data_IF_573401961045
#
_entry.id   IF_573401961045
#
_cell.length_a   1.000
_cell.length_b   1.000
_cell.length_c   1.000
_cell.angle_alpha   90.00
_cell.angle_beta   90.00
_cell.angle_gamma   90.00
#
_symmetry.space_group_name_H-M   'P 1'
#
loop_
_entity.id
_entity.type
_entity.pdbx_description
1 polymer ?
#
# COMPACT_ATOMS: atom_id res chain seq x y z
N UNK A 1 14.21 71.52 46.13
CA UNK A 1 13.73 70.20 47.05
C UNK A 1 12.93 69.11 45.08
N UNK A 2 14.07 68.11 44.90
CA UNK A 2 13.09 67.05 44.65
C UNK A 2 13.37 66.74 42.86
N UNK A 3 14.10 66.67 42.33
CA UNK A 3 14.57 65.57 41.41
C UNK A 3 13.35 64.22 41.10
N UNK A 4 13.43 64.24 39.89
CA UNK A 4 13.02 63.21 39.01
C UNK A 4 11.84 62.31 38.77
N UNK A 5 11.47 62.02 37.74
CA UNK A 5 11.50 60.64 37.23
C UNK A 5 11.01 60.51 36.10
N UNK A 6 12.06 59.97 34.71
CA UNK A 6 12.07 59.16 33.37
C UNK A 6 11.43 57.88 33.66
N UNK A 7 10.50 57.79 32.51
CA UNK A 7 10.01 56.68 32.21
C UNK A 7 10.21 55.94 31.00
N UNK A 8 11.25 55.01 31.09
CA UNK A 8 11.48 54.21 29.69
C UNK A 8 9.86 53.76 29.08
N UNK A 9 10.25 53.89 27.80
CA UNK A 9 8.92 53.54 26.76
C UNK A 9 9.61 52.30 26.11
N UNK A 10 10.02 51.13 26.88
CA UNK A 10 10.61 49.13 26.67
C UNK A 10 10.02 49.51 25.06
N UNK A 11 10.80 49.29 24.08
CA UNK A 11 10.14 48.85 22.91
C UNK A 11 10.39 47.57 23.05
N UNK A 12 9.51 46.83 22.99
CA UNK A 12 9.61 45.32 22.87
C UNK A 12 9.55 44.89 21.33
N UNK A 13 10.61 43.93 20.38
CA UNK A 13 10.64 44.02 19.42
C UNK A 13 9.32 42.84 18.94
N UNK A 14 8.69 43.59 17.54
CA UNK A 14 8.00 42.30 16.89
C UNK A 14 8.66 40.69 16.64
N UNK A 15 9.27 40.33 17.32
CA UNK A 15 10.02 39.30 17.16
C UNK A 15 9.93 37.91 18.23
N UNK A 16 9.57 38.68 18.64
CA UNK A 16 8.59 37.10 19.35
C UNK A 16 7.27 36.33 18.93
N UNK A 17 6.82 36.73 17.91
CA UNK A 17 5.53 36.48 17.58
C UNK A 17 5.91 35.19 16.46
N UNK A 18 6.85 35.33 15.72
CA UNK A 18 7.02 33.84 14.90
C UNK A 18 7.65 32.58 15.23
N UNK A 19 7.55 32.63 16.90
CA UNK A 19 8.14 31.37 16.94
C UNK A 19 7.54 30.24 17.93
N UNK A 20 6.24 30.43 17.84
CA UNK A 20 4.98 29.76 17.38
C UNK A 20 4.18 29.04 16.54
N UNK A 21 4.73 28.61 15.44
CA UNK A 21 4.25 28.33 14.25
C UNK A 21 5.15 26.63 14.21
N UNK A 22 5.93 26.55 14.94
CA UNK A 22 6.81 24.69 14.56
C UNK A 22 6.54 23.84 15.43
N UNK A 23 5.64 23.75 16.25
CA UNK A 23 5.03 21.98 17.11
C UNK A 23 3.32 22.12 16.99
N UNK A 24 3.30 21.91 15.54
CA UNK A 24 1.58 21.41 15.73
C UNK A 24 1.62 20.76 14.64
N UNK A 25 2.09 19.64 14.03
CA UNK A 25 2.19 18.72 12.63
C UNK A 25 2.14 17.20 12.73
N UNK A 26 2.35 16.53 14.43
CA UNK A 26 2.61 15.54 14.76
C UNK A 26 1.82 15.00 15.10
N UNK A 27 0.52 14.71 14.85
CA UNK A 27 -0.87 13.64 15.58
C UNK A 27 -2.23 14.01 14.79
N UNK A 28 -2.18 12.71 13.90
CA UNK A 28 -3.96 13.03 13.46
C UNK A 28 -3.70 11.43 12.64
N UNK A 29 -3.40 10.37 13.50
CA UNK A 29 -4.03 8.90 12.96
C UNK A 29 -4.99 8.34 13.77
N UNK A 30 -5.82 8.97 13.57
CA UNK A 30 -7.06 8.72 14.13
C UNK A 30 -8.54 8.85 12.84
N UNK A 31 -8.33 7.75 11.83
CA UNK A 31 -9.35 8.68 10.84
C UNK A 31 -10.66 8.04 11.56
N UNK A 32 -11.63 9.04 10.88
CA UNK A 32 -12.71 9.28 11.67
C UNK A 32 -13.59 7.88 11.30
N UNK A 33 -14.16 7.46 12.82
CA UNK A 33 -14.72 6.06 12.90
C UNK A 33 -16.41 6.15 11.38
N UNK A 34 -16.52 5.04 10.77
CA UNK A 34 -17.19 5.03 10.00
C UNK A 34 -18.85 5.10 10.58
N UNK A 35 -19.59 5.55 10.02
CA UNK A 35 -20.60 5.48 11.02
C UNK A 35 -21.31 4.59 10.13
N UNK A 36 -21.96 3.68 10.64
CA UNK A 36 -23.11 2.40 9.51
C UNK A 36 -24.29 3.40 10.70
N UNK A 37 -25.60 2.94 10.00
CA UNK A 37 -26.41 3.23 10.18
C UNK A 37 -27.29 2.51 11.33
N UNK A 38 -26.70 1.11 11.33
CA UNK A 38 -27.26 0.48 12.09
C UNK A 38 -25.80 -0.77 13.07
N UNK A 39 -26.19 -0.57 14.08
CA UNK A 39 -24.55 -0.79 14.99
C UNK A 39 -25.25 -2.47 15.25
N UNK A 40 -23.84 -2.80 15.30
CA UNK A 40 -23.87 -4.45 15.21
C UNK A 40 -23.88 -5.11 16.91
N UNK A 41 -24.97 -6.13 16.62
CA UNK A 41 -25.46 -6.52 17.95
C UNK A 41 -24.83 -8.38 18.28
N UNK A 42 -24.90 -8.62 19.54
CA UNK A 42 -24.59 -9.80 19.59
C UNK A 42 -24.85 -10.63 18.79
N UNK A 43 -26.64 -10.80 18.72
CA UNK A 43 -27.07 -11.82 17.45
C UNK A 43 -26.57 -11.67 16.33
N UNK A 44 -26.51 -10.68 15.46
CA UNK A 44 -25.50 -10.46 14.57
C UNK A 44 -23.95 -10.80 14.69
N UNK A 45 -23.34 -10.95 15.47
CA UNK A 45 -22.05 -11.47 15.30
C UNK A 45 -21.80 -12.78 15.47
N UNK A 46 -23.11 -13.71 16.09
CA UNK A 46 -23.05 -14.89 16.28
C UNK A 46 -23.73 -15.39 14.82
N UNK A 47 -24.86 -14.97 14.08
CA UNK A 47 -25.56 -15.31 12.88
C UNK A 47 -24.08 -15.40 11.53
N UNK A 48 -23.58 -14.06 12.05
CA UNK A 48 -22.32 -13.87 10.80
C UNK A 48 -20.87 -14.92 11.39
N UNK A 49 -20.76 -15.42 12.69
CA UNK A 49 -19.95 -16.38 12.99
C UNK A 49 -19.77 -17.64 12.09
N UNK A 50 -21.59 -18.32 12.19
CA UNK A 50 -22.13 -19.39 11.80
C UNK A 50 -21.83 -19.26 10.04
N UNK A 51 -21.63 -18.38 9.24
CA UNK A 51 -21.38 -18.43 7.75
C UNK A 51 -19.92 -18.46 7.69
N UNK A 52 -19.65 -17.61 8.45
CA UNK A 52 -17.49 -17.63 8.15
C UNK A 52 -16.75 -19.09 8.82
N UNK A 53 -17.40 -19.90 9.88
CA UNK A 53 -17.08 -21.28 10.16
C UNK A 53 -17.44 -22.09 9.09
N UNK A 54 -18.76 -21.95 8.29
CA UNK A 54 -18.88 -22.98 6.78
C UNK A 54 -17.74 -22.43 5.80
N UNK A 55 -17.49 -21.01 6.12
CA UNK A 55 -16.34 -20.40 4.92
C UNK A 55 -15.16 -21.35 5.49
N UNK A 56 -14.64 -21.11 6.73
CA UNK A 56 -13.04 -21.56 7.28
C UNK A 56 -13.15 -23.27 6.90
N UNK A 57 -14.76 -23.93 7.33
CA UNK A 57 -14.55 -25.36 6.48
C UNK A 57 -14.27 -25.42 4.93
N UNK A 58 -14.33 -24.72 4.20
CA UNK A 58 -14.72 -24.71 2.51
C UNK A 58 -16.13 -24.74 2.48
N UNK A 59 -16.92 -24.91 3.05
CA UNK A 59 -18.17 -25.13 2.92
C UNK A 59 -18.78 -24.26 2.41
N UNK A 60 -18.55 -23.72 1.07
CA UNK A 60 -18.44 -22.37 0.27
C UNK A 60 -19.93 -22.06 -0.11
N UNK A 61 -20.97 -23.21 -0.60
CA UNK A 61 -22.02 -22.87 -0.96
C UNK A 61 -23.37 -22.51 -0.03
N UNK A 62 -22.93 -23.47 1.55
CA UNK A 62 -23.54 -23.30 2.81
C UNK A 62 -23.29 -21.64 3.58
N UNK A 63 -21.87 -21.11 3.27
CA UNK A 63 -21.23 -19.87 3.46
C UNK A 63 -22.19 -18.73 2.87
N UNK A 64 -22.13 -18.70 1.39
CA UNK A 64 -22.68 -18.01 1.09
C UNK A 64 -24.05 -17.81 1.02
N UNK A 65 -24.98 -18.81 1.34
CA UNK A 65 -26.61 -19.16 1.80
C UNK A 65 -26.23 -18.14 3.24
N UNK A 66 -25.52 -19.02 3.87
CA UNK A 66 -25.32 -17.77 5.38
C UNK A 66 -25.32 -16.32 5.29
N UNK A 67 -23.90 -16.09 4.79
CA UNK A 67 -23.74 -14.25 3.95
C UNK A 67 -25.22 -13.34 3.36
N UNK A 68 -25.59 -14.22 2.56
CA UNK A 68 -27.23 -13.48 1.91
C UNK A 68 -28.17 -13.50 3.04
N UNK A 69 -28.14 -14.35 4.13
CA UNK A 69 -29.11 -14.80 4.81
C UNK A 69 -29.12 -13.46 5.70
N UNK A 70 -27.83 -13.27 6.45
CA UNK A 70 -27.18 -12.27 7.22
C UNK A 70 -27.45 -10.92 6.40
N UNK A 71 -27.20 -10.74 5.19
CA UNK A 71 -26.93 -9.39 4.53
C UNK A 71 -28.90 -9.03 4.44
N UNK A 72 -29.97 -9.92 4.28
CA UNK A 72 -30.87 -10.02 3.95
C UNK A 72 -32.13 -9.54 5.54
N UNK A 73 -31.49 -9.89 6.45
CA UNK A 73 -32.18 -9.77 7.97
C UNK A 73 -31.43 -8.22 8.36
N UNK A 74 -30.39 -8.06 8.66
CA UNK A 74 -29.53 -7.16 9.42
C UNK A 74 -28.58 -6.51 8.26
N UNK A 75 -29.41 -5.33 7.07
CA UNK A 75 -29.26 -4.57 6.51
C UNK A 75 -27.90 -3.04 7.32
N UNK A 76 -27.41 -2.84 5.97
CA UNK A 76 -26.44 -1.05 6.37
C UNK A 76 -25.86 -1.65 8.03
N UNK A 77 -24.72 -2.76 7.84
CA UNK A 77 -23.92 -2.79 9.26
C UNK A 77 -22.75 -3.03 8.93
N UNK A 78 -21.46 -2.96 9.42
CA UNK A 78 -20.14 -3.26 9.21
C UNK A 78 -20.02 -5.06 8.62
N UNK A 79 -20.88 -5.93 9.50
CA UNK A 79 -20.83 -7.43 8.98
C UNK A 79 -21.77 -7.38 7.36
N UNK A 80 -22.80 -6.37 7.85
CA UNK A 80 -23.20 -6.04 6.22
C UNK A 80 -22.14 -6.49 5.03
N UNK A 81 -20.96 -5.72 5.29
CA UNK A 81 -20.42 -5.01 4.50
C UNK A 81 -18.99 -6.31 4.12
N UNK A 82 -19.11 -7.31 5.15
CA UNK A 82 -17.99 -7.85 5.62
C UNK A 82 -18.65 -9.12 4.74
N UNK A 83 -20.02 -9.54 4.96
CA UNK A 83 -21.14 -10.59 4.26
C UNK A 83 -21.03 -10.45 3.02
N UNK A 84 -21.08 -9.34 2.06
CA UNK A 84 -20.83 -8.81 1.02
C UNK A 84 -19.69 -9.28 0.32
N UNK A 85 -18.87 -9.04 1.02
CA UNK A 85 -17.46 -8.58 0.95
C UNK A 85 -16.74 -10.96 1.02
N UNK A 86 -17.10 -11.48 1.60
CA UNK A 86 -17.16 -12.71 1.54
C UNK A 86 -17.63 -14.06 0.54
N UNK A 87 -18.87 -12.82 -0.05
CA UNK A 87 -19.56 -13.28 -0.98
C UNK A 87 -18.72 -13.47 -2.21
N UNK A 88 -18.38 -12.50 -2.41
CA UNK A 88 -17.48 -12.02 -3.74
C UNK A 88 -15.92 -12.91 -3.77
N UNK A 89 -15.43 -12.98 -2.44
CA UNK A 89 -14.13 -14.03 -2.18
C UNK A 89 -14.46 -15.71 -2.54
N UNK A 90 -16.05 -16.12 -2.07
CA UNK A 90 -16.47 -17.47 -2.75
C UNK A 90 -16.73 -17.63 -3.89
N UNK A 91 -17.55 -16.14 -4.96
CA UNK A 91 -17.38 -16.66 -5.69
C UNK A 91 -16.29 -16.70 -6.91
N UNK A 92 -14.87 -15.87 -6.54
CA UNK A 92 -13.46 -15.88 -6.88
C UNK A 92 -12.72 -17.20 -6.60
N UNK A 93 -13.31 -17.78 -5.22
CA UNK A 93 -12.55 -19.50 -5.50
C UNK A 93 -13.40 -20.29 -5.97
N UNK A 94 -14.63 -19.96 -6.46
CA UNK A 94 -15.24 -20.68 -7.59
C UNK A 94 -15.15 -20.54 -8.97
N UNK A 95 -14.33 -19.58 -9.41
CA UNK A 95 -13.42 -18.95 -10.55
C UNK A 95 -14.47 -18.12 -11.10
N UNK A 96 -15.96 -17.87 -10.55
CA UNK A 96 -16.73 -16.80 -11.15
C UNK A 96 -16.56 -15.69 -10.89
N UNK A 97 -15.64 -15.21 -12.03
CA UNK A 97 -14.77 -13.34 -11.83
C UNK A 97 -15.74 -12.82 -12.20
N UNK A 98 -16.70 -12.97 -13.33
CA UNK A 98 -17.73 -12.01 -12.91
C UNK A 98 -19.00 -11.64 -12.02
N UNK A 99 -19.34 -12.81 -11.70
CA UNK A 99 -19.81 -12.72 -10.14
C UNK A 99 -19.45 -11.96 -9.32
N UNK A 100 -18.14 -12.36 -9.04
CA UNK A 100 -17.44 -11.75 -7.94
C UNK A 100 -17.29 -9.61 -8.06
N UNK A 101 -17.07 -9.73 -9.51
CA UNK A 101 -16.91 -7.93 -9.87
C UNK A 101 -18.00 -7.53 -9.52
N UNK A 102 -19.15 -8.48 -10.04
CA UNK A 102 -20.69 -7.58 -9.96
C UNK A 102 -21.23 -7.58 -7.94
N UNK A 103 -20.45 -8.32 -7.34
CA UNK A 103 -21.12 -8.59 -5.93
C UNK A 103 -19.77 -7.10 -5.55
N UNK A 104 -18.46 -6.82 -5.91
CA UNK A 104 -17.58 -6.20 -5.08
C UNK A 104 -18.14 -4.59 -5.88
N UNK A 105 -18.83 -4.54 -6.82
CA UNK A 105 -19.14 -3.48 -7.34
C UNK A 105 -20.41 -2.69 -6.48
N UNK A 106 -21.25 -3.68 -6.28
CA UNK A 106 -22.71 -3.53 -5.67
C UNK A 106 -22.43 -3.24 -3.99
N UNK A 107 -20.97 -3.52 -3.41
CA UNK A 107 -20.16 -3.49 -2.08
C UNK A 107 -19.99 -1.76 -2.01
N UNK A 108 -18.93 -1.49 -3.11
CA UNK A 108 -18.93 0.05 -3.51
C UNK A 108 -19.27 0.95 -3.94
N UNK A 109 -20.48 0.48 -4.32
CA UNK A 109 -21.57 1.30 -4.72
C UNK A 109 -22.35 1.73 -3.11
N UNK A 110 -22.80 1.35 -2.36
CA UNK A 110 -23.13 1.07 -0.91
C UNK A 110 -22.39 1.25 0.29
N UNK A 111 -21.13 0.94 0.27
CA UNK A 111 -20.35 0.71 1.99
C UNK A 111 -20.02 2.86 2.15
N UNK A 112 -20.25 3.31 3.22
CA UNK A 112 -19.88 4.49 3.74
C UNK A 112 -18.50 4.22 4.11
N UNK A 113 -17.42 3.17 4.14
CA UNK A 113 -16.04 2.79 4.43
C UNK A 113 -15.39 2.89 3.47
N UNK A 114 -14.67 3.81 3.21
CA UNK A 114 -13.02 4.03 1.69
C UNK A 114 -12.50 2.96 1.80
N UNK A 115 -12.41 2.26 3.09
CA UNK A 115 -11.16 1.23 3.02
C UNK A 115 -11.94 0.23 2.61
N UNK A 116 -13.22 -0.14 2.96
CA UNK A 116 -13.64 -1.33 2.20
C UNK A 116 -14.04 -1.44 0.91
N UNK A 117 -13.79 -0.18 0.66
CA UNK A 117 -14.47 0.23 -0.84
C UNK A 117 -12.87 0.13 -1.84
N UNK A 118 -11.99 -0.10 -1.22
CA UNK A 118 -10.69 0.16 -1.80
C UNK A 118 -10.15 -1.05 -1.85
N UNK A 119 -10.12 -2.06 -0.46
CA UNK A 119 -10.15 -3.13 -0.85
C UNK A 119 -11.51 -4.18 -1.47
N UNK A 120 -12.43 -3.75 -1.85
CA UNK A 120 -13.29 -4.21 -2.62
C UNK A 120 -12.82 -3.90 -3.96
N UNK A 121 -12.88 -2.99 -5.00
CA UNK A 121 -11.89 -2.58 -6.11
C UNK A 121 -10.75 -3.34 -6.37
N UNK A 122 -9.76 -3.72 -5.29
CA UNK A 122 -8.52 -4.42 -5.66
C UNK A 122 -9.57 -5.90 -6.06
N UNK A 123 -10.10 -6.98 -5.12
CA UNK A 123 -11.20 -7.72 -5.28
C UNK A 123 -11.48 -8.26 -6.82
N UNK A 124 -11.87 -6.47 -7.36
CA UNK A 124 -12.84 -6.67 -8.78
C UNK A 124 -11.56 -6.72 -9.30
N UNK A 125 -10.81 -5.73 -9.50
CA UNK A 125 -9.86 -5.65 -10.47
C UNK A 125 -8.79 -6.90 -10.75
N UNK A 126 -8.80 -7.82 -9.81
CA UNK A 126 -7.98 -9.06 -9.74
C UNK A 126 -8.99 -9.89 -10.33
N UNK A 127 -10.18 -10.10 -10.45
CA UNK A 127 -11.39 -10.52 -10.94
C UNK A 127 -11.82 -10.32 -12.58
N UNK A 128 -11.22 -9.10 -12.88
CA UNK A 128 -10.83 -9.03 -14.44
C UNK A 128 -9.79 -8.84 -14.92
N UNK A 129 -8.69 -9.30 -14.19
CA UNK A 129 -7.32 -9.43 -14.62
C UNK A 129 -7.30 -11.09 -14.77
N UNK A 130 -8.26 -11.95 -13.93
CA UNK A 130 -8.00 -13.20 -14.40
C UNK A 130 -9.37 -13.76 -15.57
N UNK A 131 -10.11 -13.02 -15.97
CA UNK A 131 -11.06 -12.95 -16.82
C UNK A 131 -9.66 -12.57 -18.19
N UNK A 132 -8.60 -12.03 -18.12
CA UNK A 132 -7.98 -11.04 -19.00
C UNK A 132 -8.15 -9.75 -19.70
N UNK A 133 -9.26 -9.23 -19.31
CA UNK A 133 -9.66 -8.44 -18.89
C UNK A 133 -9.00 -6.85 -18.51
N UNK A 134 -7.81 -6.55 -19.40
CA UNK A 134 -6.63 -5.81 -18.28
C UNK A 134 -6.94 -4.41 -18.30
N UNK A 135 -7.20 -4.14 -19.29
CA UNK A 135 -7.78 -2.50 -19.12
C UNK A 135 -8.61 -2.09 -18.40
N UNK A 136 -9.92 -3.36 -17.95
CA UNK A 136 -10.97 -3.20 -16.62
C UNK A 136 -10.61 -3.34 -15.15
N UNK A 137 -9.39 -4.58 -15.52
CA UNK A 137 -8.31 -4.34 -14.57
C UNK A 137 -7.46 -3.15 -13.66
N UNK A 138 -6.80 -2.56 -14.63
CA UNK A 138 -6.23 -0.91 -14.42
C UNK A 138 -7.32 -0.30 -14.05
N UNK A 139 -7.98 -0.49 -14.73
CA UNK A 139 -10.27 1.44 -14.12
C UNK A 139 -9.73 0.79 -12.86
N UNK A 140 -10.31 -0.34 -11.91
CA UNK A 140 -9.91 -0.40 -10.48
C UNK A 140 -9.13 -0.48 -9.76
N UNK A 141 -8.04 -0.65 -10.01
CA UNK A 141 -6.65 -0.35 -9.33
C UNK A 141 -5.98 1.21 -9.14
N UNK A 142 -6.46 1.94 -10.46
CA UNK A 142 -6.12 3.04 -10.35
C UNK A 142 -7.12 4.03 -9.25
N UNK A 143 -8.49 3.48 -8.80
CA UNK A 143 -9.33 3.98 -8.23
C UNK A 143 -9.34 3.24 -6.80
N UNK A 144 -8.43 2.73 -6.60
CA UNK A 144 -8.12 2.22 -5.15
C UNK A 144 -6.80 2.88 -4.67
N UNK A 145 -7.25 3.49 -3.31
CA UNK A 145 -6.43 4.09 -2.37
C UNK A 145 -5.30 2.46 -2.04
N UNK A 146 -4.02 3.00 -2.46
CA UNK A 146 -3.52 1.78 -1.91
C UNK A 146 -3.03 1.83 -0.29
N UNK A 147 -3.19 3.00 0.42
CA UNK A 147 -2.61 3.23 1.84
C UNK A 147 -4.12 2.36 3.00
N UNK A 148 -4.96 1.97 1.77
CA UNK A 148 -6.14 1.79 2.84
C UNK A 148 -5.92 -0.20 2.42
N UNK A 149 -5.13 -0.56 2.00
CA UNK A 149 -5.04 -1.74 2.07
C UNK A 149 -3.54 -2.21 2.89
N UNK A 150 -4.02 -3.60 3.07
CA UNK A 150 -3.12 -4.39 3.57
C UNK A 150 -1.85 -4.71 2.45
N UNK A 151 -0.84 -5.16 3.33
CA UNK A 151 0.85 -5.30 2.30
C UNK A 151 0.54 -6.17 1.31
N UNK A 152 -0.07 -7.71 1.52
CA UNK A 152 -0.11 -8.73 0.78
C UNK A 152 -1.45 -8.45 -0.65
N UNK A 153 -1.84 -7.02 -0.69
CA UNK A 153 -3.02 -6.89 -1.40
C UNK A 153 -2.18 -5.64 -2.15
N UNK A 154 -1.52 -4.93 -1.67
CA UNK A 154 -0.85 -3.80 -2.03
C UNK A 154 0.08 -4.59 -3.34
N UNK A 155 1.01 -5.54 -2.43
CA UNK A 155 1.75 -6.18 -3.55
C UNK A 155 1.51 -7.15 -4.80
N UNK A 156 0.38 -7.43 -4.98
CA UNK A 156 -0.70 -8.57 -5.23
C UNK A 156 -1.02 -7.32 -6.48
N UNK A 157 -1.64 -5.97 -6.08
CA UNK A 157 -2.45 -5.13 -7.10
C UNK A 157 -1.30 -4.40 -7.93
N UNK A 158 0.21 -3.98 -6.69
CA UNK A 158 1.31 -3.67 -8.19
C UNK A 158 1.58 -4.40 -9.19
N UNK A 159 1.86 -5.92 -8.98
CA UNK A 159 2.29 -6.62 -9.68
C UNK A 159 1.74 -6.97 -10.54
N UNK A 160 -0.13 -7.36 -10.03
CA UNK A 160 -0.58 -7.29 -11.59
C UNK A 160 -0.99 -6.40 -12.05
N UNK A 161 -0.88 -5.05 -11.77
CA UNK A 161 -1.43 -3.53 -13.10
C UNK A 161 0.18 -3.21 -13.68
N UNK A 162 1.33 -3.69 -13.33
CA UNK A 162 2.36 -3.60 -14.10
C UNK A 162 2.33 -5.14 -15.13
N UNK A 163 1.73 -5.43 -14.84
CA UNK A 163 2.11 -6.87 -15.91
C UNK A 163 0.61 -6.37 -16.81
N UNK A 164 -0.82 -6.14 -16.66
CA UNK A 164 -1.66 -5.60 -17.54
C UNK A 164 -1.28 -4.67 -18.31
N UNK A 165 -0.32 -3.36 -17.57
CA UNK A 165 0.35 -2.59 -18.63
C UNK A 165 0.98 -2.66 -19.59
N UNK A 166 2.03 -4.06 -19.53
CA UNK A 166 2.36 -4.58 -20.33
C UNK A 166 2.11 -5.07 -21.80
N UNK A 167 1.06 -5.81 -21.41
CA UNK A 167 -0.15 -6.37 -22.22
C UNK A 167 -0.53 -6.00 -23.35
N UNK A 168 -1.25 -4.37 -22.52
CA UNK A 168 -1.78 -4.12 -23.36
C UNK A 168 -1.07 -2.30 -23.79
N UNK A 169 0.23 -2.22 -23.52
CA UNK A 169 0.85 -1.15 -23.75
C UNK A 169 0.49 0.45 -23.51
N UNK A 170 0.25 -0.07 -22.13
CA UNK A 170 0.00 1.45 -21.30
C UNK A 170 0.74 2.58 -20.74
N UNK A 171 0.93 3.52 -20.74
CA UNK A 171 1.74 4.49 -20.78
C UNK A 171 2.99 4.32 -19.75
N UNK A 172 3.83 4.85 -19.51
CA UNK A 172 5.35 4.82 -18.86
C UNK A 172 4.84 5.31 -17.23
N UNK A 173 3.97 6.40 -17.38
CA UNK A 173 4.00 6.86 -15.78
C UNK A 173 3.01 6.46 -15.40
N UNK A 174 2.43 5.47 -16.00
CA UNK A 174 1.39 4.41 -14.92
C UNK A 174 2.12 2.99 -14.50
N UNK A 175 3.35 2.98 -15.15
CA UNK A 175 4.23 1.47 -14.53
C UNK A 175 5.30 2.48 -13.20
N UNK A 176 5.19 3.51 -13.26
CA UNK A 176 5.86 4.09 -12.69
C UNK A 176 5.09 4.38 -11.02
N UNK A 177 3.70 4.84 -11.62
CA UNK A 177 3.44 4.23 -9.83
C UNK A 177 3.04 3.50 -9.82
N UNK A 178 2.95 2.48 -10.34
CA UNK A 178 2.99 0.97 -9.35
C UNK A 178 4.67 0.30 -9.31
N UNK A 179 5.38 0.97 -9.77
CA UNK A 179 6.51 0.73 -9.20
C UNK A 179 6.55 1.43 -8.07
N UNK A 180 6.69 2.73 -7.61
CA UNK A 180 6.75 3.26 -6.31
C UNK A 180 5.42 2.72 -5.64
N UNK A 181 4.41 1.86 -5.48
CA UNK A 181 3.19 1.65 -4.84
C UNK A 181 4.13 0.05 -4.20
N UNK A 182 4.70 -0.47 -5.08
CA UNK A 182 5.63 -2.19 -4.96
C UNK A 182 6.76 -1.60 -4.34
N UNK A 183 7.46 -0.50 -4.51
CA UNK A 183 8.95 0.00 -3.66
C UNK A 183 8.71 0.33 -2.18
N UNK A 184 7.43 0.90 -2.21
CA UNK A 184 7.25 1.82 -0.62
C UNK A 184 6.76 0.02 0.36
N UNK A 185 5.86 -0.84 -0.77
CA UNK A 185 5.45 -2.20 0.03
C UNK A 185 6.59 -3.10 0.27
N UNK A 186 7.72 -3.01 -0.37
CA UNK A 186 8.95 -3.63 -0.33
C UNK A 186 10.20 -3.26 1.16
N UNK A 187 10.05 -1.81 0.96
CA UNK A 187 10.82 -0.96 2.03
C UNK A 187 10.18 -1.05 3.27
N UNK A 188 8.48 -1.56 3.44
CA UNK A 188 8.18 -1.43 4.31
C UNK A 188 8.14 -2.99 5.09
N UNK A 189 8.62 -4.00 4.26
CA UNK A 189 8.88 -5.84 4.66
C UNK A 189 9.71 -5.65 5.70
N UNK A 190 9.22 -6.04 7.00
CA UNK A 190 10.73 -6.12 8.01
C UNK A 190 11.16 -7.08 7.69
N UNK A 191 12.68 -6.86 8.22
CA UNK A 191 13.75 -8.04 7.55
C UNK A 191 13.79 -9.38 8.46
N UNK A 192 12.25 -9.54 9.05
CA UNK A 192 12.14 -10.72 9.31
C UNK A 192 11.14 -11.20 8.42
N UNK A 193 10.41 -10.66 8.10
CA UNK A 193 9.43 -11.38 7.03
C UNK A 193 10.17 -12.02 5.64
N UNK A 194 11.04 -11.04 5.45
CA UNK A 194 11.74 -11.09 4.33
C UNK A 194 12.40 -12.71 4.97
N UNK A 195 13.38 -12.26 5.81
CA UNK A 195 14.11 -13.87 6.12
C UNK A 195 13.38 -15.27 6.41
N UNK A 196 12.46 -14.80 7.10
CA UNK A 196 11.33 -16.17 6.93
C UNK A 196 11.01 -17.04 5.78
N UNK A 197 10.67 -16.17 4.81
CA UNK A 197 10.39 -16.41 3.50
C UNK A 197 11.06 -16.42 2.42
N UNK A 198 12.61 -16.02 2.56
CA UNK A 198 13.12 -16.07 1.52
C UNK A 198 14.39 -16.82 2.13
N UNK A 199 14.67 -17.18 3.30
CA UNK A 199 15.89 -17.71 4.06
C UNK A 199 16.35 -15.89 4.45
N UNK A 200 17.42 -16.57 5.99
CA UNK A 200 18.49 -14.97 5.74
C UNK A 200 19.03 -15.11 4.38
N UNK A 201 19.60 -14.19 3.44
CA UNK A 201 20.62 -14.19 2.23
C UNK A 201 21.66 -15.18 2.44
N UNK A 202 21.06 -16.37 1.57
CA UNK A 202 22.01 -17.49 2.17
C UNK A 202 23.56 -16.97 2.20
N UNK A 203 24.06 -17.88 3.75
CA UNK A 203 25.80 -17.15 3.67
C UNK A 203 26.15 -17.52 2.65
N UNK A 204 26.45 -16.39 2.07
CA UNK A 204 27.70 -16.42 0.86
C UNK A 204 28.62 -17.86 1.06
N UNK A 205 28.63 -18.94 0.36
CA UNK A 205 29.50 -19.55 1.03
C UNK A 205 31.07 -19.22 0.74
N UNK A 206 31.87 -19.06 1.71
CA UNK A 206 33.08 -18.11 1.20
C UNK A 206 34.06 -18.49 0.04
N UNK A 207 33.38 -19.14 -1.10
CA UNK A 207 33.76 -19.35 -2.33
C UNK A 207 32.97 -18.75 -3.38
N UNK A 208 32.25 -17.97 -3.05
CA UNK A 208 31.16 -17.07 -3.56
C UNK A 208 31.18 -16.00 -3.77
N UNK A 209 31.70 -15.64 -4.63
CA UNK A 209 31.53 -13.72 -5.38
C UNK A 209 30.02 -13.70 -5.87
N UNK A 210 29.35 -12.81 -4.91
CA UNK A 210 28.29 -12.03 -5.85
C UNK A 210 29.09 -10.91 -5.95
N UNK A 211 29.11 -10.87 -7.64
CA UNK A 211 29.47 -9.09 -8.02
C UNK A 211 28.13 -8.42 -8.30
N UNK A 212 27.39 -7.58 -7.14
CA UNK A 212 26.47 -7.46 -6.80
C UNK A 212 25.84 -6.00 -8.07
N UNK A 213 25.07 -6.43 -8.22
CA UNK A 213 24.41 -5.20 -9.41
C UNK A 213 23.71 -3.89 -8.44
N UNK A 214 23.53 -4.51 -7.29
CA UNK A 214 23.42 -3.40 -6.09
C UNK A 214 24.61 -2.52 -5.87
N UNK A 215 25.90 -2.56 -6.18
CA UNK A 215 26.56 -1.96 -5.81
C UNK A 215 26.76 -0.27 -6.60
N UNK A 216 25.79 -0.03 -6.91
CA UNK A 216 25.53 1.13 -7.38
C UNK A 216 24.88 1.99 -6.73
N UNK A 217 24.39 1.79 -5.81
CA UNK A 217 23.33 2.44 -4.96
C UNK A 217 23.58 2.84 -3.60
N UNK A 218 24.90 2.39 -3.13
CA UNK A 218 25.40 2.83 -1.76
C UNK A 218 26.40 4.25 -2.08
N UNK A 219 26.25 5.60 -1.04
CA UNK A 219 26.97 6.34 -0.79
C UNK A 219 28.34 6.08 -1.02
N UNK A 220 29.16 5.16 -0.55
CA UNK A 220 30.58 4.89 -0.58
C UNK A 220 31.05 4.18 -2.11
N UNK A 221 30.26 3.46 -2.40
CA UNK A 221 30.47 3.18 -4.04
C UNK A 221 29.94 4.16 -5.42
N UNK A 222 29.35 5.12 -4.23
CA UNK A 222 29.29 6.42 -5.73
C UNK A 222 30.07 7.29 -5.18
N UNK A 223 30.99 7.06 -4.28
CA UNK A 223 31.90 8.38 -4.01
C UNK A 223 33.43 7.62 -4.30
N UNK A 224 33.57 6.00 -3.78
CA UNK A 224 34.59 5.78 -4.69
C UNK A 224 34.58 5.39 -6.66
N UNK A 225 33.09 5.50 -6.98
CA UNK A 225 33.07 5.94 -8.07
C UNK A 225 33.59 6.98 -9.12
N UNK A 226 33.33 8.02 -7.84
CA UNK A 226 33.74 9.69 -8.07
C UNK A 226 35.07 9.68 -8.14
N UNK A 227 35.85 9.33 -6.82
CA UNK A 227 37.29 9.23 -6.52
C UNK A 227 37.91 8.27 -7.72
N UNK A 228 37.80 7.34 -8.15
CA UNK A 228 38.16 6.42 -9.13
C UNK A 228 38.56 7.20 -9.92
N UNK A 229 37.12 7.75 -10.46
CA UNK A 229 36.71 8.99 -12.27
C UNK A 229 37.89 9.72 -11.87
N UNK A 230 38.25 10.66 -11.03
CA UNK A 230 39.05 12.09 -10.53
C UNK A 230 40.52 11.36 -10.81
N UNK A 231 40.94 10.10 -9.89
CA UNK A 231 42.00 9.76 -10.08
C UNK A 231 42.65 9.15 -11.87
N UNK A 232 41.99 8.51 -12.38
CA UNK A 232 41.87 8.43 -13.91
C UNK A 232 41.79 9.31 -14.75
N UNK A 233 41.02 10.94 -14.56
CA UNK A 233 41.25 11.28 -15.67
C UNK A 233 42.54 12.29 -15.38
N UNK A 234 43.06 12.18 -13.56
CA UNK A 234 44.13 13.43 -13.37
C UNK A 234 45.60 12.25 -14.57
N UNK A 235 45.42 11.15 -13.95
CA UNK A 235 46.33 10.06 -14.67
C UNK A 235 46.58 10.56 -16.47
N UNK A 236 45.67 10.55 -16.78
CA UNK A 236 44.95 10.63 -18.36
C UNK A 236 45.79 12.52 -18.34
N UNK A 237 45.45 13.04 -18.00
CA UNK A 237 45.87 14.72 -18.45
C UNK A 237 47.57 14.51 -17.77
N UNK A 238 48.31 13.60 -17.04
CA UNK A 238 49.73 13.55 -17.18
C UNK A 238 50.12 12.75 -18.28
N UNK A 239 49.85 12.42 -19.25
CA UNK A 239 49.81 11.45 -20.13
C UNK A 239 50.30 10.34 -19.69
N UNK A 240 49.73 9.60 -18.74
CA UNK A 240 49.16 8.31 -18.17
C UNK A 240 48.61 7.74 -18.91
N UNK A 241 48.91 6.40 -18.22
CA UNK A 241 47.69 5.12 -19.48
C UNK A 241 46.79 4.85 -17.86
N UNK A 242 45.85 5.05 -18.90
CA UNK A 242 43.81 4.54 -18.36
C UNK A 242 43.61 2.94 -18.39
N UNK A 243 43.82 2.50 -17.23
CA UNK A 243 43.52 0.87 -17.29
C UNK A 243 42.59 0.29 -17.02
N UNK A 244 41.42 0.90 -16.90
CA UNK A 244 40.15 0.85 -16.46
C UNK A 244 38.74 1.50 -17.29
N UNK A 245 37.98 1.18 -17.85
CA UNK A 245 36.66 2.05 -17.83
C UNK A 245 35.88 1.88 -16.96
N UNK A 246 35.07 2.61 -16.68
CA UNK A 246 33.59 2.85 -15.61
C UNK A 246 33.00 2.44 -16.25
#
# INVERSE_FOLDING_TARGET
MMRRRFSLRVRIPLLLLLLALSAGCAMFKGGAKVKYPNSVTSEMRSEYALAENEFKAQRYAQAEIGFQNFIQRHPYNELTDSSQFRIGQIQMLRKDYDGATATFDRLIGKTPDPDVASRARVKAGISQFRLGNYQRSLDYFDKTDPAALGENDRIKMGGLALFAIDKIGASPERKGFYNAVLLDSYENLGDSAVQSKYGSEAPLRADVVVTPHLGASTEEAQDRAGMVTAEQVTAALAGGVVTTAV
#
